data_IF_189576854138
#
_entry.id   IF_189576854138
#
_cell.length_a   1.000
_cell.length_b   1.000
_cell.length_c   1.000
_cell.angle_alpha   90.00
_cell.angle_beta   90.00
_cell.angle_gamma   90.00
#
_symmetry.space_group_name_H-M   'P 1'
#
loop_
_entity.id
_entity.type
_entity.pdbx_description
1 polymer ?
#
# COMPACT_ATOMS: atom_id res chain seq x y z
N UNK A 1 65.83 48.61 14.26
CA UNK A 1 65.64 49.38 12.98
C UNK A 1 65.05 48.03 12.36
N UNK A 2 64.22 47.65 10.99
CA UNK A 2 63.94 46.25 10.65
C UNK A 2 64.04 46.29 9.11
N UNK A 3 64.30 45.31 8.60
CA UNK A 3 63.99 45.15 7.49
C UNK A 3 64.97 43.26 7.19
N UNK A 4 63.97 42.37 6.89
CA UNK A 4 63.34 42.46 5.35
C UNK A 4 62.67 40.95 5.78
N UNK A 5 61.20 40.87 5.65
CA UNK A 5 60.10 39.38 5.96
C UNK A 5 60.03 39.62 4.64
N UNK A 6 60.17 38.47 3.74
CA UNK A 6 60.31 38.13 2.45
C UNK A 6 58.89 37.30 2.52
N UNK A 7 58.21 37.66 2.03
CA UNK A 7 56.61 36.98 1.71
C UNK A 7 56.64 35.95 0.59
N UNK A 8 56.52 34.41 1.18
CA UNK A 8 56.43 33.05 0.30
C UNK A 8 54.76 33.82 -0.30
N UNK A 9 54.96 34.36 -1.25
CA UNK A 9 53.18 34.20 -2.06
C UNK A 9 53.12 32.63 -2.90
N UNK A 10 52.42 31.85 -2.44
CA UNK A 10 51.97 30.40 -3.21
C UNK A 10 50.66 31.01 -4.10
N UNK A 11 50.61 31.12 -5.66
CA UNK A 11 49.44 31.50 -6.11
C UNK A 11 48.30 30.46 -6.03
N UNK A 12 47.36 31.18 -5.66
CA UNK A 12 46.13 30.13 -5.66
C UNK A 12 45.43 29.87 -7.02
N UNK A 13 45.77 28.64 -7.09
CA UNK A 13 45.06 28.09 -8.64
C UNK A 13 43.15 28.10 -8.48
N UNK A 14 42.75 29.74 -9.37
CA UNK A 14 41.41 29.40 -9.37
C UNK A 14 40.88 28.15 -9.84
N UNK A 15 40.21 27.07 -9.57
CA UNK A 15 39.24 26.51 -9.97
C UNK A 15 37.93 27.09 -10.22
N UNK A 16 38.02 27.29 -12.03
CA UNK A 16 36.84 27.72 -12.60
C UNK A 16 35.64 26.13 -12.31
N UNK A 17 34.25 26.81 -11.48
CA UNK A 17 33.63 25.66 -11.52
C UNK A 17 32.76 25.58 -12.64
N UNK A 18 32.88 25.25 -13.54
CA UNK A 18 31.70 25.15 -14.90
C UNK A 18 30.52 24.99 -14.48
N UNK A 19 29.33 25.31 -15.32
CA UNK A 19 27.80 25.01 -14.54
C UNK A 19 27.44 23.01 -14.91
N UNK A 20 27.03 21.99 -13.88
CA UNK A 20 26.78 21.02 -14.11
C UNK A 20 25.03 21.52 -14.16
N UNK A 21 25.53 20.94 -15.40
CA UNK A 21 24.25 20.26 -16.37
C UNK A 21 23.35 19.29 -15.46
N UNK A 22 22.69 19.13 -14.52
CA UNK A 22 21.72 18.10 -14.20
C UNK A 22 21.34 17.31 -15.17
N UNK A 23 21.99 16.39 -15.78
CA UNK A 23 20.71 15.45 -16.49
C UNK A 23 19.12 15.38 -15.86
N UNK A 24 18.34 15.65 -16.28
CA UNK A 24 17.26 14.74 -15.37
C UNK A 24 16.87 13.54 -16.39
N UNK A 25 16.93 12.29 -15.64
CA UNK A 25 16.92 11.25 -15.62
C UNK A 25 15.68 10.58 -15.22
N UNK A 26 14.26 10.49 -15.98
CA UNK A 26 13.43 10.53 -15.76
C UNK A 26 13.25 8.95 -15.50
N UNK A 27 13.12 8.19 -14.78
CA UNK A 27 12.82 7.12 -14.04
C UNK A 27 11.42 6.79 -14.61
N UNK A 28 11.01 5.74 -15.78
CA UNK A 28 9.91 5.44 -15.91
C UNK A 28 9.44 4.82 -14.58
N UNK A 29 8.32 5.04 -14.08
CA UNK A 29 7.15 4.09 -13.17
C UNK A 29 6.86 3.11 -13.93
N UNK A 30 6.96 1.93 -13.74
CA UNK A 30 6.82 0.47 -14.34
C UNK A 30 5.61 0.28 -13.22
N UNK A 31 4.43 0.90 -14.12
CA UNK A 31 2.51 0.52 -14.06
C UNK A 31 2.82 -0.75 -14.35
N UNK A 32 3.15 -1.99 -13.85
CA UNK A 32 2.83 -3.08 -14.47
C UNK A 32 0.97 -3.59 -14.23
N UNK A 33 0.46 -2.85 -14.88
CA UNK A 33 -1.34 -3.65 -14.95
C UNK A 33 -1.05 -4.59 -16.67
N UNK A 34 -1.55 -5.92 -15.34
CA UNK A 34 -1.33 -7.04 -16.94
C UNK A 34 -3.03 -7.58 -16.37
N UNK A 35 -4.01 -7.68 -17.36
CA UNK A 35 -4.99 -7.75 -17.58
C UNK A 35 -5.15 -9.43 -17.82
N UNK A 36 -6.17 -9.50 -16.99
CA UNK A 36 -6.88 -11.04 -16.47
C UNK A 36 -7.55 -11.80 -18.31
N UNK A 37 -7.26 -12.72 -18.94
CA UNK A 37 -7.40 -12.93 -19.85
C UNK A 37 -8.38 -13.94 -19.36
N UNK A 38 -9.81 -13.65 -20.02
CA UNK A 38 -10.61 -14.77 -19.56
C UNK A 38 -10.97 -15.97 -20.75
N UNK A 39 -9.82 -16.93 -20.50
CA UNK A 39 -9.72 -18.11 -21.62
C UNK A 39 -11.20 -19.28 -21.31
N UNK A 40 -12.27 -18.96 -22.22
CA UNK A 40 -13.88 -20.00 -22.21
C UNK A 40 -12.89 -20.70 -23.14
N UNK A 41 -12.84 -22.34 -22.94
CA UNK A 41 -12.29 -22.97 -23.90
C UNK A 41 -13.57 -24.05 -23.37
N UNK A 42 -14.49 -23.85 -24.18
CA UNK A 42 -15.67 -24.97 -24.67
C UNK A 42 -15.17 -26.34 -24.85
N UNK A 43 -15.11 -26.91 -23.85
CA UNK A 43 -14.89 -28.58 -23.48
C UNK A 43 -15.98 -29.71 -23.97
N UNK A 44 -16.53 -30.18 -24.97
CA UNK A 44 -17.08 -31.08 -25.34
C UNK A 44 -16.87 -32.63 -24.53
N UNK A 45 -17.60 -33.04 -23.48
CA UNK A 45 -17.36 -34.11 -22.52
C UNK A 45 -18.44 -35.42 -23.77
N UNK A 46 -18.51 -36.03 -24.64
CA UNK A 46 -18.44 -37.45 -24.90
C UNK A 46 -18.62 -38.25 -24.21
N UNK A 47 -19.36 -38.62 -22.48
CA UNK A 47 -19.16 -39.88 -22.00
C UNK A 47 -20.13 -41.24 -22.70
N UNK A 48 -19.73 -41.79 -24.10
CA UNK A 48 -19.99 -43.34 -24.54
C UNK A 48 -20.65 -44.05 -23.13
N UNK A 49 -21.05 -44.87 -22.60
CA UNK A 49 -21.24 -45.44 -21.72
C UNK A 49 -23.08 -46.17 -21.69
N UNK A 50 -23.12 -47.55 -22.83
CA UNK A 50 -23.54 -48.06 -22.59
C UNK A 50 -23.73 -49.57 -21.54
N UNK A 51 -24.98 -49.03 -21.18
CA UNK A 51 -24.95 -51.24 -20.37
C UNK A 51 -25.73 -51.12 -19.27
N UNK A 52 -27.25 -51.46 -19.22
CA UNK A 52 -27.68 -52.50 -17.86
C UNK A 52 -28.23 -51.40 -16.92
N UNK A 53 -29.34 -51.93 -16.82
CA UNK A 53 -30.09 -51.63 -15.58
C UNK A 53 -31.28 -50.85 -15.25
N UNK A 54 -32.45 -50.69 -15.89
CA UNK A 54 -33.71 -50.75 -15.14
C UNK A 54 -34.28 -49.79 -14.72
N UNK A 55 -35.17 -48.39 -14.81
CA UNK A 55 -36.03 -47.44 -13.82
C UNK A 55 -37.54 -48.51 -14.02
N UNK A 56 -37.89 -48.18 -12.61
CA UNK A 56 -39.12 -48.62 -12.52
C UNK A 56 -40.19 -47.81 -12.79
N UNK A 57 -41.92 -48.00 -12.32
CA UNK A 57 -42.49 -47.41 -13.75
C UNK A 57 -43.26 -46.06 -12.79
N UNK A 58 -43.17 -45.06 -14.31
CA UNK A 58 -44.69 -44.45 -13.60
C UNK A 58 -46.03 -44.72 -15.05
N UNK A 59 -46.76 -44.64 -14.66
CA UNK A 59 -47.54 -43.48 -15.49
C UNK A 59 -48.79 -42.82 -15.15
N UNK A 60 -49.23 -41.55 -15.23
CA UNK A 60 -50.60 -41.24 -15.95
C UNK A 60 -50.22 -39.66 -16.04
N UNK A 61 -50.14 -39.14 -17.88
CA UNK A 61 -51.24 -38.79 -18.54
C UNK A 61 -51.56 -37.96 -18.60
N UNK A 62 -51.60 -36.71 -19.59
CA UNK A 62 -52.01 -36.50 -21.04
C UNK A 62 -52.77 -35.61 -20.65
N UNK A 63 -53.00 -33.99 -21.64
CA UNK A 63 -54.23 -33.41 -22.53
C UNK A 63 -53.77 -31.93 -22.88
N UNK A 64 -53.28 -31.91 -23.68
CA UNK A 64 -53.91 -31.59 -25.06
C UNK A 64 -54.74 -30.78 -25.22
N UNK A 65 -54.80 -30.06 -26.80
CA UNK A 65 -55.73 -29.02 -27.05
C UNK A 65 -55.28 -27.66 -27.06
N UNK A 66 -55.08 -26.54 -28.01
CA UNK A 66 -55.39 -26.46 -29.40
C UNK A 66 -55.04 -25.35 -29.62
N UNK A 67 -54.79 -24.79 -31.13
CA UNK A 67 -54.91 -23.27 -31.64
C UNK A 67 -54.07 -23.00 -32.29
N UNK A 68 -53.54 -22.38 -33.46
CA UNK A 68 -52.92 -21.89 -34.47
C UNK A 68 -54.20 -20.89 -34.88
N UNK A 69 -53.54 -19.97 -35.42
CA UNK A 69 -53.73 -18.91 -36.59
C UNK A 69 -53.49 -17.22 -36.22
N UNK A 70 -52.71 -16.34 -36.42
CA UNK A 70 -52.52 -16.06 -38.00
C UNK A 70 -53.42 -14.98 -38.41
N UNK A 71 -52.64 -13.86 -38.81
CA UNK A 71 -52.82 -12.79 -40.03
C UNK A 71 -53.38 -11.51 -39.89
N UNK A 72 -52.70 -10.13 -40.50
CA UNK A 72 -52.92 -9.26 -41.19
C UNK A 72 -53.48 -8.13 -40.60
N UNK A 73 -51.95 -6.62 -40.69
CA UNK A 73 -51.76 -5.97 -41.77
C UNK A 73 -52.92 -5.02 -41.41
N UNK A 74 -52.21 -3.99 -40.70
CA UNK A 74 -52.01 -2.23 -41.74
C UNK A 74 -51.84 -1.07 -40.70
N UNK A 75 -50.72 -0.53 -41.03
CA UNK A 75 -50.42 0.90 -41.80
C UNK A 75 -51.39 1.80 -41.32
N UNK A 76 -50.13 3.18 -40.24
CA UNK A 76 -50.50 4.44 -40.58
C UNK A 76 -48.97 4.93 -39.72
N UNK A 77 -49.34 5.91 -40.98
CA UNK A 77 -47.85 6.70 -40.91
C UNK A 77 -47.91 8.08 -40.13
N UNK A 78 -46.58 8.01 -39.39
CA UNK A 78 -46.52 9.74 -39.24
C UNK A 78 -44.89 9.49 -39.24
N UNK A 79 -44.19 10.22 -39.93
CA UNK A 79 -42.66 10.53 -40.01
C UNK A 79 -42.80 12.19 -38.87
N UNK A 80 -41.79 11.94 -37.48
CA UNK A 80 -41.00 13.26 -37.40
C UNK A 80 -39.64 12.92 -37.05
N UNK A 81 -38.71 13.27 -37.78
CA UNK A 81 -37.47 13.22 -37.91
C UNK A 81 -36.24 13.07 -36.27
N UNK A 82 -35.54 12.91 -36.44
CA UNK A 82 -34.33 12.54 -35.00
C UNK A 82 -34.14 13.64 -34.13
N UNK A 83 -33.69 13.18 -32.89
CA UNK A 83 -32.83 14.21 -31.83
C UNK A 83 -32.08 13.04 -31.11
N UNK A 84 -30.76 13.12 -31.35
CA UNK A 84 -29.21 12.75 -30.20
C UNK A 84 -30.21 12.71 -28.90
N UNK A 85 -30.01 11.28 -28.54
CA UNK A 85 -29.29 11.35 -26.95
C UNK A 85 -28.52 9.45 -26.61
N UNK A 86 -27.85 9.49 -26.93
CA UNK A 86 -26.64 8.41 -26.23
C UNK A 86 -26.72 8.52 -25.05
N UNK A 87 -26.98 8.25 -23.51
CA UNK A 87 -25.42 7.86 -22.47
C UNK A 87 -25.71 6.75 -22.53
N UNK A 88 -24.01 6.46 -21.99
CA UNK A 88 -22.89 5.79 -21.69
C UNK A 88 -23.36 5.73 -20.37
N UNK A 89 -23.09 4.34 -19.48
CA UNK A 89 -23.03 4.67 -18.42
C UNK A 89 -21.11 4.29 -18.05
N UNK A 90 -20.64 4.85 -17.26
CA UNK A 90 -19.71 5.05 -16.87
C UNK A 90 -20.33 5.35 -15.25
N UNK A 91 -19.71 4.34 -14.23
CA UNK A 91 -19.57 3.90 -12.99
C UNK A 91 -18.68 4.06 -12.45
N UNK A 92 -18.57 5.67 -12.10
CA UNK A 92 -17.28 6.16 -11.14
C UNK A 92 -17.10 6.07 -9.94
N UNK A 93 -15.83 5.95 -9.73
CA UNK A 93 -15.24 6.27 -8.59
C UNK A 93 -15.84 7.06 -7.54
N UNK A 94 -15.52 6.06 -6.46
CA UNK A 94 -16.58 6.69 -5.08
C UNK A 94 -15.77 6.35 -4.08
N UNK A 95 -14.48 6.57 -3.44
CA UNK A 95 -13.86 6.49 -2.42
C UNK A 95 -14.15 7.76 -1.11
N UNK A 96 -14.75 8.01 -0.15
CA UNK A 96 -15.39 8.81 0.64
C UNK A 96 -13.93 9.01 1.29
N UNK A 97 -13.78 10.76 0.69
CA UNK A 97 -12.56 11.47 1.58
C UNK A 97 -13.42 11.92 2.86
N UNK A 98 -13.29 12.14 4.13
CA UNK A 98 -13.83 13.41 5.01
C UNK A 98 -13.30 14.57 4.73
N UNK A 99 -13.58 15.36 4.75
CA UNK A 99 -12.79 16.59 4.75
C UNK A 99 -12.39 17.63 6.11
N UNK A 100 -11.38 17.97 5.78
CA UNK A 100 -11.06 18.85 7.28
C UNK A 100 -11.88 19.83 7.61
N UNK A 101 -11.83 20.51 8.96
CA UNK A 101 -11.39 21.80 8.59
C UNK A 101 -9.90 21.69 9.23
N UNK A 102 -9.17 22.59 8.83
CA UNK A 102 -8.03 23.13 9.29
C UNK A 102 -7.92 24.45 10.64
N UNK A 103 -7.45 24.57 11.32
CA UNK A 103 -6.74 25.78 11.78
C UNK A 103 -5.18 25.63 11.68
N UNK A 104 -4.13 26.66 10.94
CA UNK A 104 -2.95 26.58 10.96
C UNK A 104 -2.81 27.76 12.23
N UNK A 105 -1.45 27.37 12.90
CA UNK A 105 -0.67 28.73 13.40
C UNK A 105 0.99 28.51 13.24
N UNK A 106 1.04 29.59 11.96
CA UNK A 106 2.31 30.17 11.85
C UNK A 106 3.38 29.88 12.95
N UNK A 107 4.52 29.68 13.75
CA UNK A 107 5.46 29.80 14.10
C UNK A 107 6.17 29.45 13.85
N UNK A 108 7.48 30.62 13.84
CA UNK A 108 9.23 30.00 13.20
C UNK A 108 9.67 30.23 14.59
N UNK A 109 11.01 29.48 14.50
CA UNK A 109 12.34 29.36 15.29
C UNK A 109 12.40 28.77 16.75
N UNK A 110 13.46 28.49 17.28
CA UNK A 110 14.73 28.42 16.58
C UNK A 110 15.32 27.25 16.73
N UNK A 111 16.75 26.57 16.14
CA UNK A 111 17.48 25.83 16.63
C UNK A 111 18.21 25.57 17.51
N UNK A 112 18.37 24.73 18.28
CA UNK A 112 19.38 24.11 19.11
C UNK A 112 20.31 23.17 18.61
N UNK A 113 21.50 23.67 18.32
CA UNK A 113 22.89 22.50 18.68
C UNK A 113 23.25 22.85 19.54
N UNK A 114 22.35 20.74 19.92
CA UNK A 114 23.31 19.89 21.12
C UNK A 114 24.18 19.26 20.52
N UNK A 115 25.71 19.57 20.40
CA UNK A 115 26.44 18.17 20.45
C UNK A 115 26.43 17.32 21.36
N UNK A 116 25.57 16.47 21.54
CA UNK A 116 25.99 15.36 22.22
C UNK A 116 27.00 14.45 22.02
N UNK A 117 27.59 14.26 22.80
CA UNK A 117 29.08 13.17 22.79
C UNK A 117 28.19 12.38 23.06
N UNK A 118 27.87 11.05 22.32
CA UNK A 118 28.10 9.64 22.67
C UNK A 118 28.85 9.28 23.93
N UNK A 119 28.79 9.25 25.18
CA UNK A 119 28.66 8.24 25.77
C UNK A 119 28.03 6.97 25.87
N UNK A 120 29.06 6.10 25.50
CA UNK A 120 28.91 4.66 25.04
C UNK A 120 29.05 3.85 26.75
N UNK A 121 27.73 4.33 27.31
CA UNK A 121 27.68 3.56 28.48
C UNK A 121 26.98 2.11 27.91
N UNK A 122 27.82 1.02 27.77
CA UNK A 122 27.64 -0.04 27.37
C UNK A 122 26.24 -0.76 28.64
N UNK A 123 25.35 -0.52 28.12
CA UNK A 123 24.02 -0.82 28.80
C UNK A 123 24.14 -2.71 28.74
N UNK A 124 24.48 -3.73 29.80
CA UNK A 124 23.80 -5.18 29.45
C UNK A 124 22.64 -5.01 28.98
N UNK A 125 22.39 -6.12 27.71
CA UNK A 125 21.90 -6.06 26.75
C UNK A 125 21.10 -7.12 26.86
N UNK A 126 19.35 -7.18 28.05
CA UNK A 126 18.86 -8.31 28.29
C UNK A 126 18.53 -9.16 27.00
N UNK A 127 18.32 -10.46 27.45
CA UNK A 127 18.24 -11.19 26.09
C UNK A 127 17.19 -11.18 25.35
N UNK A 128 17.50 -11.27 24.16
CA UNK A 128 16.71 -11.63 22.69
C UNK A 128 15.50 -12.55 23.48
N UNK A 129 14.42 -12.62 23.37
CA UNK A 129 13.07 -13.89 23.24
C UNK A 129 13.76 -14.61 22.32
N UNK A 130 13.39 -16.06 22.33
CA UNK A 130 14.08 -17.24 21.82
C UNK A 130 13.04 -16.99 20.32
N UNK A 131 11.59 -16.75 19.69
CA UNK A 131 11.22 -16.41 18.92
C UNK A 131 11.44 -15.24 17.98
N UNK A 132 12.43 -14.16 18.38
CA UNK A 132 13.10 -13.06 17.98
C UNK A 132 14.37 -13.15 18.10
N UNK A 133 15.22 -14.10 17.78
CA UNK A 133 16.76 -14.59 17.80
C UNK A 133 17.30 -14.12 15.94
N UNK A 134 15.97 -14.48 15.12
CA UNK A 134 16.88 -14.50 13.92
C UNK A 134 16.20 -12.73 12.86
N UNK A 135 15.68 -12.07 14.36
CA UNK A 135 15.46 -10.29 13.94
C UNK A 135 16.55 -9.55 14.63
N UNK A 136 17.05 -8.64 13.40
CA UNK A 136 18.02 -7.42 14.06
C UNK A 136 17.03 -6.56 13.84
N UNK A 137 17.82 -4.91 14.34
CA UNK A 137 17.17 -3.61 14.24
C UNK A 137 15.89 -3.44 14.63
N UNK A 138 15.21 -2.46 13.34
CA UNK A 138 13.94 -2.48 13.58
C UNK A 138 12.06 -3.75 13.65
N UNK A 139 13.41 -4.92 12.86
CA UNK A 139 12.85 -5.89 12.99
C UNK A 139 12.69 -6.59 14.42
N UNK A 140 13.98 -6.49 14.86
CA UNK A 140 13.69 -6.90 16.13
C UNK A 140 12.87 -6.22 17.64
N UNK A 141 13.09 -4.55 17.26
CA UNK A 141 12.14 -3.82 18.46
C UNK A 141 10.73 -4.33 17.83
N UNK A 142 10.39 -4.38 16.48
CA UNK A 142 9.03 -5.45 16.38
C UNK A 142 8.23 -6.66 16.92
N UNK A 143 9.24 -7.12 16.60
CA UNK A 143 9.15 -8.44 17.16
C UNK A 143 8.99 -8.68 18.88
N UNK A 144 9.98 -7.70 19.18
CA UNK A 144 9.91 -7.67 20.95
C UNK A 144 8.43 -7.01 21.68
N UNK A 145 8.14 -6.03 20.34
CA UNK A 145 6.62 -4.98 20.89
C UNK A 145 5.34 -6.17 20.23
N UNK A 146 5.39 -7.06 19.81
CA UNK A 146 4.42 -7.75 19.08
C UNK A 146 3.76 -8.42 20.56
N UNK A 147 4.08 -9.02 21.33
CA UNK A 147 3.15 -9.39 22.86
C UNK A 147 2.36 -8.19 23.54
N UNK A 148 3.34 -7.30 23.57
CA UNK A 148 2.16 -6.17 23.67
C UNK A 148 1.05 -5.38 23.77
N UNK A 149 0.75 -6.16 22.20
CA UNK A 149 -0.26 -5.61 21.44
C UNK A 149 -1.04 -7.42 21.40
N UNK A 150 -0.74 -8.22 22.20
CA UNK A 150 -1.47 -9.61 21.95
C UNK A 150 -1.38 -10.51 20.87
N UNK A 151 0.05 -9.83 20.52
CA UNK A 151 0.14 -11.19 18.97
C UNK A 151 1.80 -11.87 19.58
N UNK A 152 1.70 -13.13 18.83
CA UNK A 152 2.54 -14.04 19.54
C UNK A 152 3.25 -13.75 18.09
N UNK A 153 5.23 -14.02 18.45
CA UNK A 153 5.81 -13.41 17.28
C UNK A 153 5.91 -14.29 16.43
N UNK A 154 5.32 -15.51 15.83
CA UNK A 154 4.88 -15.63 14.50
C UNK A 154 4.38 -14.74 13.30
N UNK A 155 3.85 -13.52 14.30
CA UNK A 155 2.86 -12.85 13.36
C UNK A 155 4.51 -12.16 12.39
N UNK A 156 5.68 -11.69 12.89
CA UNK A 156 6.63 -11.67 11.85
C UNK A 156 6.57 -12.01 10.59
N UNK A 157 6.48 -13.71 10.43
CA UNK A 157 6.06 -13.79 8.96
C UNK A 157 5.47 -13.31 8.15
N UNK A 158 4.29 -12.39 8.38
CA UNK A 158 3.25 -11.33 8.12
C UNK A 158 3.82 -9.66 7.87
N UNK A 159 4.44 -9.46 9.09
CA UNK A 159 4.75 -8.18 9.17
C UNK A 159 5.63 -7.96 8.33
N UNK A 160 7.03 -9.02 8.52
CA UNK A 160 8.04 -8.64 7.67
C UNK A 160 8.07 -8.43 5.91
N UNK A 161 7.58 -9.28 5.02
CA UNK A 161 7.28 -9.20 4.29
C UNK A 161 6.44 -7.68 3.53
N UNK A 162 5.21 -7.63 4.43
CA UNK A 162 4.36 -5.94 4.42
C UNK A 162 5.11 -4.91 4.49
N UNK A 163 6.13 -4.82 5.78
CA UNK A 163 6.88 -3.60 5.93
C UNK A 163 7.81 -3.24 5.30
N UNK A 164 8.21 -4.24 4.56
CA UNK A 164 9.02 -4.37 3.47
C UNK A 164 9.14 -3.56 2.54
N UNK A 165 7.95 -4.46 1.66
CA UNK A 165 7.08 -3.80 1.25
C UNK A 165 7.07 -1.78 1.00
N UNK A 166 6.59 -1.42 2.28
CA UNK A 166 6.28 -0.25 2.69
C UNK A 166 7.52 0.47 2.56
N UNK A 167 8.23 0.08 2.99
CA UNK A 167 9.66 1.08 3.85
C UNK A 167 10.43 0.21 3.48
N UNK A 168 10.79 -0.86 3.19
CA UNK A 168 12.08 -1.70 4.39
C UNK A 168 12.44 -1.37 5.49
N UNK A 169 11.85 -0.78 6.08
CA UNK A 169 11.90 -0.89 7.63
C UNK A 169 12.58 0.22 7.62
N UNK A 170 12.57 1.48 7.09
CA UNK A 170 13.13 2.41 7.27
C UNK A 170 12.40 3.82 7.76
N UNK A 171 12.83 4.02 8.89
CA UNK A 171 12.28 5.03 9.74
C UNK A 171 12.12 6.86 9.65
N UNK A 172 13.25 6.69 8.81
CA UNK A 172 12.54 7.97 7.89
C UNK A 172 12.46 7.76 6.34
N UNK A 173 11.44 6.60 5.80
CA UNK A 173 10.71 6.76 4.72
C UNK A 173 10.17 7.62 4.39
N UNK A 174 9.95 8.05 3.39
CA UNK A 174 9.09 9.52 2.93
C UNK A 174 8.31 9.03 1.44
N UNK A 175 6.93 9.22 1.57
CA UNK A 175 6.89 9.23 -0.30
C UNK A 175 6.76 10.51 -0.32
N UNK A 176 7.47 11.69 -1.31
CA UNK A 176 6.97 12.96 -1.57
C UNK A 176 5.81 13.22 -2.40
N UNK A 177 5.19 12.12 -2.91
CA UNK A 177 3.69 12.77 -3.76
C UNK A 177 2.88 12.20 -2.75
N UNK A 178 2.81 11.31 -1.60
CA UNK A 178 1.22 11.47 -1.02
C UNK A 178 1.62 11.85 0.46
N UNK A 179 3.12 11.95 0.80
CA UNK A 179 3.62 12.12 2.26
C UNK A 179 2.96 11.17 3.53
N UNK A 180 3.27 10.28 2.74
CA UNK A 180 3.49 8.89 3.72
C UNK A 180 4.78 8.71 4.28
N UNK A 181 4.85 8.35 5.35
CA UNK A 181 5.93 8.20 6.37
C UNK A 181 6.19 7.26 7.39
N UNK A 182 7.49 7.25 7.44
CA UNK A 182 8.51 5.77 8.24
C UNK A 182 7.97 3.94 7.96
N UNK A 183 8.60 3.95 9.10
CA UNK A 183 7.86 2.26 8.68
C UNK A 183 6.97 1.83 8.59
N UNK A 184 5.68 1.95 8.96
CA UNK A 184 4.61 1.40 8.40
C UNK A 184 3.85 2.73 7.46
N UNK A 185 4.59 3.42 6.47
CA UNK A 185 4.05 4.40 6.05
C UNK A 185 3.05 5.07 6.02
N UNK A 186 2.50 5.74 7.72
CA UNK A 186 1.35 6.30 7.90
C UNK A 186 1.00 7.21 7.19
N UNK A 187 -0.01 7.99 7.02
CA UNK A 187 -0.53 8.99 6.25
C UNK A 187 -2.02 9.39 7.14
N UNK A 188 -1.78 11.09 7.48
CA UNK A 188 -0.52 11.33 7.46
C UNK A 188 0.49 10.99 8.60
N UNK A 189 1.95 11.29 8.39
CA UNK A 189 2.28 10.48 9.42
C UNK A 189 2.43 10.81 10.81
N UNK A 190 1.88 12.40 10.65
CA UNK A 190 1.82 12.82 12.30
C UNK A 190 0.79 12.19 13.24
N UNK A 191 0.01 11.41 12.72
CA UNK A 191 -0.50 10.69 13.28
C UNK A 191 0.35 9.68 14.85
N UNK A 192 1.48 9.40 14.17
CA UNK A 192 2.53 9.01 14.93
C UNK A 192 2.26 9.45 16.15
N UNK A 193 2.23 10.90 16.38
CA UNK A 193 2.14 11.89 17.42
C UNK A 193 1.71 11.22 18.17
N UNK A 194 0.46 10.16 18.42
CA UNK A 194 -0.30 10.24 19.45
C UNK A 194 0.05 9.12 20.00
N UNK A 195 1.43 8.40 19.72
CA UNK A 195 1.84 7.57 20.61
C UNK A 195 3.65 8.06 21.41
N UNK A 196 4.00 8.62 21.07
CA UNK A 196 5.03 9.74 21.71
C UNK A 196 5.00 11.38 20.34
N UNK A 197 5.44 12.14 20.85
CA UNK A 197 6.10 13.33 20.34
C UNK A 197 7.47 13.18 19.30
N UNK A 198 8.18 12.28 19.60
CA UNK A 198 9.76 11.83 18.49
C UNK A 198 9.39 11.13 17.64
N UNK A 199 8.13 10.82 17.24
CA UNK A 199 7.66 10.00 15.91
C UNK A 199 8.30 9.78 14.79
N UNK A 200 8.97 11.54 15.03
CA UNK A 200 9.70 11.45 13.33
C UNK A 200 10.79 10.44 13.09
N UNK A 201 11.84 10.34 14.40
CA UNK A 201 13.12 10.01 14.05
C UNK A 201 12.92 8.32 15.25
N UNK A 202 12.24 8.21 15.41
CA UNK A 202 11.94 7.03 16.63
C UNK A 202 10.99 5.51 16.13
N UNK A 203 12.10 4.71 15.82
CA UNK A 203 11.71 3.64 15.23
C UNK A 203 10.07 2.98 16.12
N UNK A 204 10.81 2.40 17.39
CA UNK A 204 9.96 2.12 18.15
C UNK A 204 8.42 2.96 18.56
N UNK A 205 8.69 4.04 18.06
CA UNK A 205 6.76 5.10 18.30
C UNK A 205 6.29 4.51 17.11
N UNK A 206 7.14 4.67 16.05
CA UNK A 206 6.37 4.19 14.56
C UNK A 206 5.80 2.77 14.49
N UNK A 207 6.26 1.84 14.93
CA UNK A 207 6.10 0.23 15.29
C UNK A 207 5.25 0.39 15.91
N UNK A 208 5.04 0.69 17.28
CA UNK A 208 4.25 1.42 18.52
C UNK A 208 2.59 1.42 17.57
N UNK A 209 2.73 2.54 17.09
CA UNK A 209 1.59 3.19 16.37
C UNK A 209 1.35 2.30 14.77
N UNK A 210 2.22 1.64 14.28
CA UNK A 210 1.37 0.54 12.84
C UNK A 210 0.92 -0.74 13.63
N UNK A 211 1.35 -1.09 14.88
CA UNK A 211 1.14 -2.34 15.20
C UNK A 211 -0.18 -1.63 15.76
N UNK A 212 -0.81 -0.87 16.33
CA UNK A 212 -2.03 -0.29 16.84
C UNK A 212 -2.99 -0.57 15.89
N UNK A 213 -2.39 0.26 14.39
CA UNK A 213 -3.31 0.46 13.46
C UNK A 213 -3.85 -0.86 13.06
N UNK A 214 -2.79 -2.09 12.69
CA UNK A 214 -3.05 -3.30 12.54
C UNK A 214 -3.72 -3.94 13.41
N UNK A 215 -3.97 -3.89 14.53
CA UNK A 215 -4.60 -4.60 15.96
C UNK A 215 -6.42 -3.98 15.55
N UNK A 216 -6.04 -2.26 14.93
CA UNK A 216 -7.38 -1.69 15.29
C UNK A 216 -8.17 -2.17 13.44
N UNK A 217 -7.56 -1.81 13.27
CA UNK A 217 -7.89 -2.00 11.24
C UNK A 217 -8.34 -3.57 11.00
N UNK A 218 -7.60 -4.66 11.77
CA UNK A 218 -7.30 -5.72 10.85
C UNK A 218 -7.46 -7.20 12.33
N UNK A 219 -7.44 -6.62 13.41
CA UNK A 219 -6.84 -7.65 13.97
C UNK A 219 -5.60 -8.37 14.08
N UNK A 220 -5.19 -8.70 13.33
CA UNK A 220 -4.02 -9.35 13.46
C UNK A 220 -3.10 -8.94 12.29
N UNK A 221 -1.26 -8.83 12.55
CA UNK A 221 -0.57 -9.03 11.19
C UNK A 221 -0.67 -9.78 9.92
N UNK A 222 -1.50 -11.02 10.81
CA UNK A 222 -1.42 -12.10 9.28
C UNK A 222 -2.79 -11.80 8.06
N UNK A 223 -3.77 -10.96 9.30
CA UNK A 223 -4.97 -10.51 8.06
C UNK A 223 -4.38 -9.41 7.43
N UNK A 224 -3.86 -8.25 8.20
CA UNK A 224 -3.35 -7.62 7.41
C UNK A 224 -2.53 -7.71 6.03
N UNK A 225 -1.84 -8.45 6.66
CA UNK A 225 -0.88 -9.22 5.13
C UNK A 225 -1.77 -9.70 3.77
N UNK A 226 -3.06 -10.42 4.95
CA UNK A 226 -3.99 -11.45 3.79
C UNK A 226 -4.37 -10.11 2.83
N UNK A 227 -5.24 -8.89 3.42
CA UNK A 227 -5.49 -7.69 3.16
C UNK A 227 -4.70 -7.00 1.92
N UNK A 228 -3.40 -6.99 2.31
CA UNK A 228 -2.28 -6.29 1.72
C UNK A 228 -2.12 -7.29 0.41
N UNK A 229 -1.99 -8.52 0.66
CA UNK A 229 -2.10 -9.56 -0.93
C UNK A 229 -2.48 -8.99 -1.85
N UNK A 230 -3.86 -8.83 -1.39
CA UNK A 230 -5.18 -8.98 -2.17
C UNK A 230 -5.34 -7.42 -2.77
N UNK A 231 -4.93 -6.38 -2.23
CA UNK A 231 -5.26 -4.82 -2.45
C UNK A 231 -3.91 -4.12 -3.02
N UNK A 232 -2.96 -4.20 -2.22
CA UNK A 232 -1.66 -3.50 -2.18
C UNK A 232 -1.56 -2.56 -1.08
N UNK A 233 -2.36 -2.63 0.10
CA UNK A 233 -2.09 -1.53 1.01
C UNK A 233 -3.02 -2.21 2.08
N UNK A 234 -2.71 -1.58 3.55
CA UNK A 234 -3.18 -1.96 4.31
C UNK A 234 -3.34 -0.59 5.20
#
# INVERSE_FOLDING_TARGET
>A
MPADNTADSTPARHRRIGPIRRRLGSRPIMISGAVAGVLVVAGTVLVLHEGSGKPGPAPAAVSLADRTDADRVSRDLVRTDPSSASPSPVPSSASPSPSSPSPSPTHASPRPTHKVTPTHAATTKAPTPTGCTHYSGNQLTACKLLPSFGFSTSEMSALVPMWNKESSWNVSAENPGSGAYGIPQALPGDKMASVASDWRTNAATQIKWGLGYIKDRYGTPSDAWAFWQANGWY
#
